data_IF_214816982837
#
_entry.id   IF_214816982837
#
_cell.length_a   1.000
_cell.length_b   1.000
_cell.length_c   1.000
_cell.angle_alpha   90.00
_cell.angle_beta   90.00
_cell.angle_gamma   90.00
#
_symmetry.space_group_name_H-M   'P 1'
#
loop_
_entity.id
_entity.type
_entity.pdbx_description
1 polymer ?
#
# COMPACT_ATOMS: atom_id res chain seq x y z
N UNK A 1 10.45 -18.74 -47.69
CA UNK A 1 10.01 -19.68 -48.09
C UNK A 1 10.63 -21.11 -46.90
N UNK A 2 9.72 -21.97 -46.09
CA UNK A 2 8.39 -21.77 -45.75
C UNK A 2 8.39 -21.92 -44.07
N UNK A 3 7.33 -21.55 -43.62
CA UNK A 3 7.10 -21.68 -42.26
C UNK A 3 6.41 -23.10 -41.73
N UNK A 4 6.44 -23.72 -41.19
CA UNK A 4 5.98 -24.98 -40.66
C UNK A 4 4.96 -24.35 -39.28
N UNK A 5 3.46 -24.45 -39.23
CA UNK A 5 2.53 -24.17 -38.24
C UNK A 5 2.53 -25.63 -37.37
N UNK A 6 2.81 -25.26 -36.24
CA UNK A 6 2.07 -26.79 -35.57
C UNK A 6 0.31 -26.93 -35.03
N UNK A 7 0.44 -27.44 -35.72
CA UNK A 7 -1.65 -27.42 -35.25
C UNK A 7 -2.00 -27.89 -34.23
N UNK A 8 -2.77 -27.76 -33.65
CA UNK A 8 -3.37 -28.01 -32.16
C UNK A 8 -4.38 -29.05 -31.63
N UNK A 9 -3.99 -30.29 -32.96
CA UNK A 9 -4.91 -31.32 -33.33
C UNK A 9 -4.90 -32.34 -32.55
N UNK A 10 -3.71 -32.69 -31.90
CA UNK A 10 -3.06 -33.67 -31.06
C UNK A 10 -3.24 -34.24 -29.53
N UNK A 11 -3.93 -33.50 -29.15
CA UNK A 11 -4.05 -33.52 -27.32
C UNK A 11 -5.60 -34.10 -27.32
N UNK A 12 -6.76 -33.64 -27.78
CA UNK A 12 -8.11 -33.99 -27.94
C UNK A 12 -8.29 -35.60 -28.12
N UNK A 13 -7.29 -36.47 -27.93
CA UNK A 13 -7.49 -37.82 -28.76
C UNK A 13 -7.22 -38.84 -27.11
N UNK A 14 -6.07 -38.32 -26.15
CA UNK A 14 -6.11 -39.49 -25.20
C UNK A 14 -6.56 -39.04 -23.94
N UNK A 15 -7.98 -38.57 -23.59
CA UNK A 15 -9.09 -38.94 -22.51
C UNK A 15 -10.37 -39.60 -22.89
N UNK A 16 -10.39 -40.35 -24.05
CA UNK A 16 -11.77 -41.16 -24.28
C UNK A 16 -11.50 -42.42 -24.06
N UNK A 17 -10.88 -42.80 -23.09
CA UNK A 17 -10.78 -44.50 -22.71
C UNK A 17 -10.72 -44.79 -21.24
N UNK A 18 -10.95 -44.12 -20.58
CA UNK A 18 -11.26 -43.97 -19.13
C UNK A 18 -12.80 -43.93 -18.93
N UNK A 19 -13.26 -44.57 -19.10
CA UNK A 19 -15.21 -43.55 -19.00
C UNK A 19 -15.58 -43.51 -17.37
N UNK A 20 -15.22 -42.66 -16.75
CA UNK A 20 -15.95 -41.66 -15.76
C UNK A 20 -16.62 -40.79 -16.27
N UNK A 21 -17.83 -40.84 -16.41
CA UNK A 21 -19.16 -39.85 -16.77
C UNK A 21 -19.49 -39.23 -15.23
N UNK A 22 -18.64 -38.26 -15.06
CA UNK A 22 -18.90 -37.07 -13.72
C UNK A 22 -20.30 -36.24 -13.88
N UNK A 23 -21.08 -36.10 -13.24
CA UNK A 23 -22.15 -35.65 -13.25
C UNK A 23 -22.24 -34.36 -14.11
N UNK A 24 -23.05 -34.01 -15.19
CA UNK A 24 -22.99 -32.89 -15.86
C UNK A 24 -22.41 -31.64 -14.76
N UNK A 25 -21.84 -30.51 -15.35
CA UNK A 25 -21.96 -29.56 -14.83
C UNK A 25 -23.14 -28.56 -15.03
N UNK A 26 -23.87 -27.94 -13.95
CA UNK A 26 -24.85 -27.39 -14.06
C UNK A 26 -24.78 -25.81 -15.24
N UNK A 27 -25.34 -25.92 -15.89
CA UNK A 27 -25.50 -24.57 -17.49
C UNK A 27 -24.88 -23.28 -16.15
N UNK A 28 -24.37 -22.64 -16.97
CA UNK A 28 -23.61 -21.68 -16.70
C UNK A 28 -24.86 -20.63 -16.29
N UNK A 29 -24.96 -20.48 -14.66
CA UNK A 29 -25.68 -19.23 -14.31
C UNK A 29 -25.25 -18.04 -14.69
N UNK A 30 -25.76 -17.35 -14.97
CA UNK A 30 -25.40 -15.40 -15.33
C UNK A 30 -24.98 -15.36 -13.68
N UNK A 31 -23.42 -15.05 -14.27
CA UNK A 31 -22.78 -14.76 -13.49
C UNK A 31 -23.50 -13.46 -12.27
N UNK A 32 -23.80 -13.59 -11.18
CA UNK A 32 -24.36 -12.78 -10.39
C UNK A 32 -23.62 -10.88 -10.78
N UNK A 33 -23.94 -10.20 -11.29
CA UNK A 33 -23.36 -9.17 -11.51
C UNK A 33 -23.12 -8.72 -10.06
N UNK A 34 -21.47 -8.64 -9.98
CA UNK A 34 -20.76 -8.24 -9.08
C UNK A 34 -21.25 -6.85 -8.99
N UNK A 35 -22.10 -6.19 -7.70
CA UNK A 35 -21.96 -5.62 -7.57
C UNK A 35 -21.58 -4.75 -7.13
N UNK A 36 -21.03 -2.83 -8.25
CA UNK A 36 -20.84 -2.14 -8.18
C UNK A 36 -20.40 -1.86 -6.61
N UNK A 37 -20.37 -2.21 -5.98
CA UNK A 37 -19.24 -1.84 -4.62
C UNK A 37 -18.53 -0.77 -4.91
N UNK A 38 -18.83 1.01 -4.93
CA UNK A 38 -17.68 1.90 -5.30
C UNK A 38 -16.60 1.29 -5.00
N UNK A 39 -15.51 1.32 -5.52
CA UNK A 39 -13.86 1.08 -4.39
C UNK A 39 -14.03 1.79 -3.50
N UNK A 40 -14.58 3.03 -2.89
CA UNK A 40 -14.50 3.24 -1.84
C UNK A 40 -14.68 2.77 -0.64
N UNK A 41 -15.49 1.56 -0.93
CA UNK A 41 -16.14 0.11 -0.10
C UNK A 41 -14.70 -0.78 0.25
N UNK A 42 -13.89 -0.36 -0.27
CA UNK A 42 -12.29 -1.15 0.00
C UNK A 42 -11.76 -0.34 0.32
N UNK A 43 -11.71 0.69 0.43
CA UNK A 43 -10.35 1.83 0.93
C UNK A 43 -11.21 2.05 2.40
N UNK A 44 -12.31 1.97 3.00
CA UNK A 44 -12.47 2.99 3.92
C UNK A 44 -12.29 2.03 5.18
N UNK A 45 -11.87 2.99 6.08
CA UNK A 45 -11.10 2.08 7.50
C UNK A 45 -11.76 1.19 8.10
N UNK A 46 -10.78 -0.07 8.72
CA UNK A 46 -11.66 -0.81 9.26
C UNK A 46 -12.58 -0.43 10.21
N UNK A 47 -13.79 -0.82 10.92
CA UNK A 47 -14.33 -0.48 12.22
C UNK A 47 -13.40 -1.13 13.48
N UNK A 48 -13.54 -0.15 14.03
CA UNK A 48 -12.81 -0.39 15.23
C UNK A 48 -13.43 -1.18 16.72
N UNK A 49 -12.88 -2.62 16.52
CA UNK A 49 -13.87 -3.29 17.51
C UNK A 49 -12.39 -3.70 18.34
N UNK A 50 -13.20 -3.32 20.06
CA UNK A 50 -12.27 -4.31 21.39
C UNK A 50 -12.91 -3.07 22.02
N UNK A 51 -12.44 -2.96 23.39
CA UNK A 51 -12.44 -2.35 24.53
C UNK A 51 -11.35 -1.67 24.83
N UNK A 52 -11.05 0.12 24.69
CA UNK A 52 -9.92 0.60 25.67
C UNK A 52 -9.56 0.14 26.56
N UNK A 53 -8.93 -0.39 26.70
CA UNK A 53 -8.03 -0.50 28.55
C UNK A 53 -6.87 0.45 28.81
N UNK A 54 -6.06 -0.45 30.00
CA UNK A 54 -5.06 1.16 30.39
C UNK A 54 -4.24 0.76 29.36
N UNK A 55 -3.83 0.07 28.60
CA UNK A 55 -2.73 -1.27 28.13
C UNK A 55 -2.34 0.25 27.02
N UNK A 56 -4.02 0.46 26.26
CA UNK A 56 -4.04 1.19 25.18
C UNK A 56 -3.57 2.40 25.24
N UNK A 57 -4.43 3.01 26.64
CA UNK A 57 -4.27 4.51 27.21
C UNK A 57 -2.62 4.75 27.05
N UNK A 58 -1.96 3.94 27.70
CA UNK A 58 -0.16 4.07 27.76
C UNK A 58 0.36 4.28 26.75
N UNK A 59 -0.13 2.79 25.88
CA UNK A 59 0.37 2.95 24.42
C UNK A 59 0.24 4.02 23.72
N UNK A 60 -1.34 4.92 23.56
CA UNK A 60 -1.14 5.99 22.64
C UNK A 60 -0.72 7.15 23.35
N UNK A 61 -0.41 7.34 24.84
CA UNK A 61 0.24 8.51 25.25
C UNK A 61 1.49 8.21 24.93
N UNK A 62 2.71 7.07 24.84
CA UNK A 62 4.08 6.67 24.25
C UNK A 62 4.22 7.79 23.08
N UNK A 63 3.06 6.90 22.03
CA UNK A 63 3.13 7.16 20.50
C UNK A 63 2.68 9.13 20.19
N UNK A 64 2.45 8.95 21.14
CA UNK A 64 1.91 10.57 21.25
C UNK A 64 3.05 11.84 21.67
N UNK A 65 3.71 11.17 22.57
CA UNK A 65 4.63 12.02 23.33
C UNK A 65 6.04 12.03 22.19
N UNK A 66 5.96 10.42 21.39
CA UNK A 66 7.22 10.34 20.44
C UNK A 66 6.93 11.38 18.93
N UNK A 67 5.25 11.74 18.45
CA UNK A 67 5.10 12.39 17.36
C UNK A 67 5.57 14.07 17.59
N UNK A 68 5.61 14.38 19.22
CA UNK A 68 6.52 15.69 19.54
C UNK A 68 7.69 15.46 18.51
N UNK A 69 8.78 14.82 17.98
CA UNK A 69 10.00 14.63 17.28
C UNK A 69 9.42 15.12 16.36
N UNK A 70 8.42 14.26 15.63
CA UNK A 70 8.41 15.18 14.14
C UNK A 70 7.76 16.59 13.75
N UNK A 71 7.51 17.65 14.74
CA UNK A 71 6.96 18.28 14.84
C UNK A 71 7.97 19.76 13.72
N UNK A 72 9.49 19.20 14.03
CA UNK A 72 10.32 19.99 13.96
C UNK A 72 10.67 19.24 11.75
N UNK A 73 10.32 18.13 12.00
CA UNK A 73 10.86 17.36 10.38
C UNK A 73 10.02 17.43 9.66
N UNK A 74 8.71 18.21 9.70
CA UNK A 74 8.24 18.58 8.45
C UNK A 74 8.56 19.60 7.69
N UNK A 75 9.02 19.31 6.33
CA UNK A 75 8.62 20.41 4.87
C UNK A 75 7.97 20.23 4.27
N UNK A 76 7.56 21.62 3.73
CA UNK A 76 6.34 21.44 1.99
C UNK A 76 7.75 21.53 1.30
N UNK A 77 7.20 20.96 -0.10
CA UNK A 77 7.77 20.42 -1.07
C UNK A 77 6.86 21.20 -2.22
N UNK A 78 7.49 22.81 -2.80
CA UNK A 78 6.86 23.06 -3.06
C UNK A 78 6.28 22.94 -4.87
N UNK A 79 6.79 22.02 -5.10
CA UNK A 79 6.28 21.51 -6.45
C UNK A 79 5.37 20.98 -6.62
N UNK A 80 4.33 20.55 -5.68
CA UNK A 80 2.89 20.35 -5.66
C UNK A 80 1.91 21.21 -4.43
N UNK A 81 1.03 21.36 -4.52
CA UNK A 81 -0.13 22.05 -3.31
C UNK A 81 0.04 21.32 -2.44
N UNK A 82 0.12 21.50 -1.32
CA UNK A 82 -0.43 20.61 -0.03
C UNK A 82 0.13 19.45 0.11
N UNK A 83 1.81 19.41 -0.28
CA UNK A 83 2.82 18.53 -0.66
C UNK A 83 3.93 18.77 0.42
N UNK A 84 3.96 17.71 1.36
CA UNK A 84 5.64 17.67 1.59
C UNK A 84 6.09 16.07 2.60
N UNK A 85 6.75 16.38 2.84
CA UNK A 85 7.69 15.07 3.54
C UNK A 85 8.59 15.17 5.06
N UNK A 86 8.26 14.18 5.84
CA UNK A 86 8.98 14.57 6.68
C UNK A 86 10.54 14.09 6.53
N UNK A 87 11.29 14.47 7.44
CA UNK A 87 12.64 14.41 7.28
C UNK A 87 13.49 14.84 6.15
N UNK A 88 14.10 14.37 5.06
CA UNK A 88 14.89 14.80 3.85
C UNK A 88 14.68 14.95 2.50
N UNK A 89 13.46 14.26 2.08
CA UNK A 89 12.96 13.51 1.37
C UNK A 89 13.14 12.80 0.16
N UNK A 90 14.46 11.95 0.45
CA UNK A 90 15.30 11.24 -0.77
C UNK A 90 14.92 10.32 -1.12
N UNK A 91 14.85 9.43 -1.94
CA UNK A 91 13.87 7.95 -2.72
C UNK A 91 14.84 6.79 -2.45
N UNK A 92 15.73 6.96 -1.06
CA UNK A 92 16.57 5.68 -0.20
C UNK A 92 15.52 5.34 0.66
N UNK A 93 16.11 4.33 1.12
CA UNK A 93 15.16 3.56 2.02
C UNK A 93 14.78 4.31 3.18
N UNK A 94 16.42 5.10 3.88
CA UNK A 94 16.17 6.09 5.43
C UNK A 94 15.05 7.24 5.08
N UNK A 95 14.76 7.60 3.46
CA UNK A 95 14.20 8.98 3.39
C UNK A 95 12.68 8.24 3.21
N UNK A 96 12.59 7.20 2.19
CA UNK A 96 11.31 6.90 2.00
C UNK A 96 10.32 6.26 2.91
N UNK A 97 11.00 5.36 3.58
CA UNK A 97 10.53 4.05 4.88
C UNK A 97 10.87 5.13 6.00
N UNK A 98 11.61 6.18 6.57
CA UNK A 98 11.84 7.17 7.47
C UNK A 98 10.60 8.00 7.19
N UNK A 99 10.32 8.39 6.61
CA UNK A 99 9.21 9.70 5.85
C UNK A 99 7.78 8.92 5.91
N UNK A 100 7.69 7.84 6.03
CA UNK A 100 6.64 7.04 5.37
C UNK A 100 5.91 6.82 7.12
N UNK A 101 7.06 6.10 7.76
CA UNK A 101 7.10 5.51 8.91
C UNK A 101 6.48 6.53 9.98
N UNK A 102 7.13 8.02 9.92
CA UNK A 102 7.04 9.22 10.60
C UNK A 102 5.69 9.58 10.73
N UNK A 103 5.04 9.70 9.06
CA UNK A 103 3.44 10.01 9.08
C UNK A 103 2.97 9.13 9.86
N UNK A 104 2.86 7.52 9.49
CA UNK A 104 2.50 6.41 10.37
C UNK A 104 2.00 6.84 11.65
N UNK A 105 3.28 7.11 12.68
CA UNK A 105 2.52 7.56 13.80
C UNK A 105 1.43 8.57 13.64
N UNK A 106 1.73 9.53 13.41
CA UNK A 106 0.10 10.64 13.40
C UNK A 106 -0.86 9.91 12.67
N UNK A 107 -1.03 9.31 11.80
CA UNK A 107 -1.89 8.53 10.60
C UNK A 107 -2.78 7.32 11.73
N UNK A 108 -1.94 6.86 13.11
CA UNK A 108 -2.46 5.70 14.14
C UNK A 108 -2.53 7.17 15.13
N UNK A 109 -2.31 8.21 15.52
CA UNK A 109 -2.77 8.90 16.48
C UNK A 109 -4.44 9.65 16.21
N UNK A 110 -4.57 10.12 14.87
CA UNK A 110 -6.00 10.69 14.55
C UNK A 110 -6.86 10.17 14.42
N UNK A 111 -7.37 9.03 14.35
CA UNK A 111 -8.47 7.77 14.48
C UNK A 111 -8.39 7.49 15.61
N UNK A 112 -7.68 7.32 16.44
CA UNK A 112 -7.30 6.85 17.53
C UNK A 112 -7.30 7.52 18.86
N UNK A 113 -8.22 7.35 19.76
CA UNK A 113 -8.14 8.32 21.30
C UNK A 113 -8.31 9.26 21.26
N UNK A 114 -7.42 10.33 22.06
CA UNK A 114 -7.97 11.93 22.63
C UNK A 114 -6.73 12.45 22.38
N UNK A 115 -6.92 12.37 21.21
CA UNK A 115 -5.45 13.31 20.81
C UNK A 115 -5.42 14.92 21.24
N UNK A 116 -4.06 15.48 21.85
CA UNK A 116 -3.87 16.04 22.59
C UNK A 116 -2.68 17.01 22.22
N UNK A 117 -3.00 18.36 21.33
CA UNK A 117 -2.07 19.45 21.00
C UNK A 117 -1.27 19.71 22.20
N UNK A 118 -0.86 19.59 23.16
CA UNK A 118 0.09 19.94 24.46
C UNK A 118 1.16 19.09 24.55
N UNK A 119 0.64 17.60 24.30
CA UNK A 119 1.69 16.47 23.79
C UNK A 119 2.23 15.94 22.98
N UNK A 120 1.44 16.21 22.06
CA UNK A 120 1.80 16.02 20.52
C UNK A 120 2.81 17.13 20.17
N UNK A 121 2.95 18.38 20.54
CA UNK A 121 3.31 19.40 20.16
C UNK A 121 2.74 20.52 18.82
N UNK A 122 2.08 19.82 18.01
CA UNK A 122 0.75 20.33 17.25
C UNK A 122 -0.54 19.64 17.21
N UNK A 123 -1.25 21.08 16.50
CA UNK A 123 -2.71 20.58 16.59
C UNK A 123 -2.84 19.26 15.74
N UNK A 124 -4.29 18.80 16.27
CA UNK A 124 -4.71 17.49 15.37
C UNK A 124 -4.76 18.01 13.74
N UNK A 125 -5.30 19.12 13.31
CA UNK A 125 -5.59 19.59 11.88
C UNK A 125 -4.19 19.81 11.18
N UNK A 126 -2.96 20.22 11.86
CA UNK A 126 -1.79 20.10 11.47
C UNK A 126 -0.94 18.83 11.28
N UNK A 127 -0.92 17.56 12.11
CA UNK A 127 -0.99 16.80 12.09
C UNK A 127 -1.53 15.55 11.02
N UNK A 128 -3.01 16.06 10.82
CA UNK A 128 -3.75 15.49 9.62
C UNK A 128 -3.38 16.29 8.14
N UNK A 129 -2.84 17.28 7.93
CA UNK A 129 -1.96 17.88 7.04
C UNK A 129 -1.21 17.61 6.76
N UNK A 130 -0.18 16.97 7.57
CA UNK A 130 1.42 16.94 7.81
C UNK A 130 0.79 15.64 6.66
N UNK A 131 0.34 14.67 7.75
CA UNK A 131 0.16 13.33 6.63
C UNK A 131 -0.62 13.07 5.56
N UNK A 132 -1.27 13.94 5.10
CA UNK A 132 -2.02 14.42 3.48
C UNK A 132 -0.92 14.90 3.01
N UNK A 133 -0.19 15.55 3.73
CA UNK A 133 0.94 16.01 2.32
C UNK A 133 1.91 14.76 2.32
N UNK A 134 2.64 13.84 2.92
CA UNK A 134 3.60 12.64 3.07
C UNK A 134 2.93 11.96 1.85
N UNK A 135 1.41 11.97 1.80
CA UNK A 135 1.17 10.81 1.40
C UNK A 135 1.26 11.80 -0.40
N UNK A 136 0.86 12.78 -0.56
CA UNK A 136 0.86 13.15 -1.48
C UNK A 136 2.35 13.20 -2.59
N UNK A 137 3.30 13.70 -1.64
CA UNK A 137 4.38 13.58 -1.70
C UNK A 137 5.23 12.13 -1.88
N UNK A 138 4.78 11.34 -1.38
CA UNK A 138 5.05 9.69 -1.85
C UNK A 138 4.38 9.20 -2.66
N UNK A 139 3.62 9.52 -3.66
CA UNK A 139 2.49 9.00 -4.24
C UNK A 139 2.78 9.69 -5.64
N UNK A 140 3.28 11.14 -5.53
CA UNK A 140 3.96 11.85 -6.75
C UNK A 140 5.54 11.28 -7.36
N UNK A 141 5.84 10.80 -6.55
CA UNK A 141 7.52 10.54 -6.28
C UNK A 141 7.99 9.19 -6.41
N UNK A 142 6.71 8.14 -6.68
CA UNK A 142 6.92 7.23 -6.81
C UNK A 142 6.51 6.90 -8.27
N UNK A 143 7.67 6.06 -8.93
CA UNK A 143 7.94 5.29 -10.41
C UNK A 143 6.76 5.31 -11.28
N UNK A 144 5.26 5.22 -10.58
CA UNK A 144 4.39 5.48 -11.47
C UNK A 144 3.72 6.72 -11.17
N UNK A 145 4.48 7.78 -10.44
CA UNK A 145 4.12 8.99 -10.38
C UNK A 145 5.08 10.03 -11.54
N UNK A 146 4.67 11.32 -11.34
CA UNK A 146 4.86 12.30 -12.32
C UNK A 146 6.56 12.70 -12.10
N UNK A 147 6.53 12.76 -10.86
CA UNK A 147 7.71 13.57 -10.43
C UNK A 147 9.15 12.95 -9.42
N UNK A 148 9.86 13.29 -8.98
CA UNK A 148 10.89 13.32 -8.79
C UNK A 148 11.25 13.15 -7.12
N UNK A 149 12.08 12.60 -6.20
CA UNK A 149 12.11 12.77 -4.72
C UNK A 149 13.06 14.20 -4.39
N UNK A 150 13.38 15.00 -3.80
CA UNK A 150 14.75 15.78 -3.50
C UNK A 150 15.83 15.63 -4.26
N UNK A 151 16.16 14.47 -4.35
CA UNK A 151 17.47 13.55 -5.23
C UNK A 151 17.42 13.73 -6.58
N UNK A 152 16.34 13.31 -6.46
CA UNK A 152 16.41 13.91 -8.23
C UNK A 152 15.76 12.19 -8.95
N UNK A 153 15.14 11.34 -8.07
CA UNK A 153 15.35 10.25 -8.34
C UNK A 153 13.80 9.44 -8.35
N UNK A 154 13.30 8.91 -8.65
CA UNK A 154 11.65 8.66 -8.13
C UNK A 154 12.34 7.10 -6.80
N UNK A 155 11.12 6.80 -6.28
CA UNK A 155 11.35 5.65 -5.23
C UNK A 155 10.24 5.03 -5.47
N UNK A 156 10.28 3.14 -5.19
CA UNK A 156 9.53 2.32 -5.38
C UNK A 156 10.45 1.75 -6.69
N UNK A 157 10.05 0.50 -6.56
CA UNK A 157 10.17 -0.88 -8.04
C UNK A 157 11.70 -1.11 -7.87
N UNK A 158 12.04 -0.37 -6.76
CA UNK A 158 13.17 -1.63 -6.06
C UNK A 158 13.21 -2.98 -5.22
N UNK A 159 13.74 -3.63 -4.33
CA UNK A 159 14.00 -4.76 -3.88
C UNK A 159 13.59 -4.64 -2.84
N UNK A 160 13.14 -3.19 -1.52
CA UNK A 160 12.67 -3.23 -0.90
C UNK A 160 10.94 -2.35 -1.05
N UNK A 161 10.93 -2.07 -1.94
CA UNK A 161 9.73 -1.07 -2.90
C UNK A 161 8.64 -1.24 -2.31
N UNK A 162 7.72 -2.32 -2.85
CA UNK A 162 6.78 -3.32 -2.47
C UNK A 162 6.43 -3.24 -0.53
N UNK A 163 7.59 -3.25 0.14
CA UNK A 163 7.45 -3.24 1.48
C UNK A 163 7.11 -2.41 1.86
N UNK A 164 7.68 -1.09 1.26
CA UNK A 164 7.62 0.70 1.83
C UNK A 164 5.91 0.45 1.21
N UNK A 165 5.78 0.69 0.54
CA UNK A 165 3.92 0.57 -0.58
C UNK A 165 2.72 0.41 0.20
N UNK A 166 3.44 -1.18 1.33
CA UNK A 166 2.58 -1.51 1.89
C UNK A 166 2.44 -0.71 3.33
N UNK A 167 3.20 0.03 3.55
CA UNK A 167 3.02 0.98 4.57
C UNK A 167 2.54 2.25 4.01
N UNK A 168 3.10 2.23 3.15
CA UNK A 168 1.85 3.58 2.52
C UNK A 168 0.81 3.54 2.39
N UNK A 169 0.63 2.18 1.88
CA UNK A 169 -1.02 1.61 2.01
C UNK A 169 -1.75 1.72 3.20
N UNK A 170 -1.04 1.44 3.74
CA UNK A 170 -1.76 1.72 5.47
C UNK A 170 -2.03 2.88 6.01
N UNK A 171 -0.96 4.08 5.73
CA UNK A 171 -1.50 5.36 5.66
C UNK A 171 -2.38 6.13 4.62
N UNK A 172 -2.72 5.69 3.84
CA UNK A 172 -3.63 5.83 2.88
C UNK A 172 -5.14 5.59 3.72
N UNK A 173 -4.95 4.39 3.78
CA UNK A 173 -6.25 3.31 4.98
C UNK A 173 -6.53 3.83 5.95
N UNK A 174 -5.71 4.46 6.94
CA UNK A 174 -6.10 5.19 7.92
C UNK A 174 -6.49 6.76 7.78
N UNK A 175 -6.02 7.22 6.82
CA UNK A 175 -6.56 8.48 6.36
C UNK A 175 -7.44 8.54 5.38
N UNK A 176 -8.06 7.66 4.77
CA UNK A 176 -8.67 8.14 3.80
C UNK A 176 -10.06 8.76 3.18
N UNK A 177 -10.49 9.30 4.02
CA UNK A 177 -11.63 10.15 4.26
C UNK A 177 -10.74 11.86 3.93
N UNK A 178 -9.74 11.82 4.91
CA UNK A 178 -9.40 13.21 4.60
C UNK A 178 -8.73 13.48 3.54
N UNK A 179 -8.43 12.17 2.63
CA UNK A 179 -7.75 12.52 0.99
C UNK A 179 -8.73 13.09 -0.02
N UNK A 180 -8.04 13.99 -0.97
CA UNK A 180 -9.26 14.06 -1.91
C UNK A 180 -8.83 13.31 -2.92
N UNK A 181 -9.88 13.32 -4.33
CA UNK A 181 -10.06 12.36 -5.14
C UNK A 181 -8.38 12.53 -6.26
N UNK A 182 -7.37 13.24 -6.31
CA UNK A 182 -6.80 13.03 -6.86
C UNK A 182 -5.21 12.09 -5.98
N UNK A 183 -5.55 12.26 -4.75
CA UNK A 183 -4.85 11.44 -3.73
C UNK A 183 -4.81 10.49 -3.87
N UNK A 184 -6.39 10.64 -3.74
CA UNK A 184 -6.37 8.42 -3.96
C UNK A 184 -6.62 7.91 -5.06
N UNK A 185 -6.28 8.48 -6.36
CA UNK A 185 -6.33 7.68 -7.83
C UNK A 185 -4.79 7.74 -7.64
N UNK A 186 -3.95 8.85 -7.11
CA UNK A 186 -2.55 8.48 -7.06
C UNK A 186 -2.28 7.33 -6.19
N UNK A 187 -2.11 7.68 -5.19
CA UNK A 187 -2.33 6.49 -3.79
C UNK A 187 -2.69 5.19 -4.46
N UNK A 188 -4.10 4.89 -5.13
CA UNK A 188 -3.88 3.70 -6.08
C UNK A 188 -2.95 3.08 -6.90
N UNK A 189 -2.83 3.99 -7.68
CA UNK A 189 -1.60 3.74 -8.47
C UNK A 189 -0.16 3.55 -7.84
N UNK A 190 0.35 4.05 -7.03
CA UNK A 190 1.07 3.35 -6.35
C UNK A 190 1.09 2.03 -5.85
N UNK A 191 -0.37 1.62 -5.43
CA UNK A 191 -0.55 0.07 -4.82
C UNK A 191 -0.51 -0.69 -5.84
N UNK A 192 -1.16 -0.10 -7.12
CA UNK A 192 -1.69 -1.05 -8.05
C UNK A 192 0.01 -1.41 -8.22
N UNK A 193 1.07 -0.40 -9.23
CA UNK A 193 2.03 -0.63 -9.66
C UNK A 193 2.81 -1.44 -8.78
N UNK A 194 2.59 -1.56 -7.47
CA UNK A 194 3.71 -2.05 -6.83
C UNK A 194 3.76 -3.55 -6.65
N UNK A 195 2.43 -3.90 -6.31
CA UNK A 195 1.83 -5.45 -7.08
C UNK A 195 1.68 -6.22 -7.90
N UNK A 196 2.00 -5.51 -9.03
CA UNK A 196 1.57 -6.13 -10.41
C UNK A 196 2.98 -6.23 -10.89
N UNK A 197 4.16 -5.91 -10.04
CA UNK A 197 5.50 -6.41 -10.52
C UNK A 197 5.67 -7.76 -9.84
N UNK A 198 4.60 -8.60 -9.45
CA UNK A 198 4.94 -9.97 -8.56
C UNK A 198 3.61 -10.81 -9.29
N UNK A 199 2.45 -10.42 -9.98
CA UNK A 199 2.09 -10.93 -11.41
C UNK A 199 2.62 -11.94 -11.86
N UNK A 200 2.25 -13.07 -11.45
CA UNK A 200 2.53 -14.42 -12.38
C UNK A 200 4.24 -14.78 -11.88
N UNK A 201 4.99 -13.93 -11.18
CA UNK A 201 6.33 -14.00 -10.54
C UNK A 201 6.28 -15.49 -9.74
N UNK A 202 7.18 -16.13 -10.21
CA UNK A 202 7.56 -17.41 -9.02
C UNK A 202 8.20 -16.94 -8.19
N UNK A 203 7.80 -17.35 -6.44
CA UNK A 203 8.18 -16.50 -5.41
C UNK A 203 10.50 -17.48 -5.44
N UNK A 204 10.72 -16.17 -5.49
CA UNK A 204 12.55 -17.17 -5.33
C UNK A 204 12.44 -17.94 -3.90
N UNK A 205 13.38 -18.68 -4.40
CA UNK A 205 13.58 -19.80 -3.07
C UNK A 205 15.22 -19.46 -2.51
N UNK A 206 15.34 -19.51 -1.09
CA UNK A 206 16.84 -19.33 -0.78
C UNK A 206 17.25 -20.31 0.19
N UNK A 207 18.13 -20.80 0.32
CA UNK A 207 18.75 -21.43 1.30
C UNK A 207 19.74 -20.82 2.40
N UNK A 208 21.17 -21.73 2.94
CA UNK A 208 22.04 -20.95 3.66
C UNK A 208 22.45 -19.85 3.26
N UNK A 209 22.36 -18.37 4.00
CA UNK A 209 22.85 -17.36 3.38
C UNK A 209 22.19 -16.19 2.76
N UNK A 210 21.03 -16.80 2.53
CA UNK A 210 20.19 -16.26 1.22
C UNK A 210 18.51 -15.62 1.88
N UNK A 211 18.16 -14.72 2.27
CA UNK A 211 16.91 -14.32 2.97
C UNK A 211 15.71 -14.35 1.61
N UNK A 212 15.54 -14.76 0.85
CA UNK A 212 14.63 -15.04 -0.13
C UNK A 212 13.09 -14.96 0.71
N UNK A 213 13.45 -15.78 1.61
CA UNK A 213 11.44 -15.78 2.55
C UNK A 213 11.47 -14.70 3.01
N UNK A 214 12.25 -13.79 3.56
CA UNK A 214 11.86 -12.36 3.91
C UNK A 214 11.73 -11.66 2.68
N UNK A 215 12.36 -11.59 1.25
CA UNK A 215 12.27 -11.15 0.63
C UNK A 215 10.65 -11.08 -0.03
N UNK A 216 10.09 -12.68 -0.21
CA UNK A 216 8.79 -13.24 -0.14
C UNK A 216 8.14 -12.29 0.45
N UNK A 217 8.35 -12.26 1.67
CA UNK A 217 7.36 -11.58 3.12
C UNK A 217 6.74 -10.36 2.69
N UNK A 218 8.09 -9.73 2.28
CA UNK A 218 8.05 -8.06 2.00
C UNK A 218 7.27 -8.22 0.61
N UNK A 219 7.61 -8.30 -0.53
CA UNK A 219 6.98 -8.70 -1.78
C UNK A 219 5.29 -8.70 -1.63
N UNK A 220 4.93 -10.02 -0.99
CA UNK A 220 3.36 -10.54 -0.91
C UNK A 220 2.64 -9.02 -0.01
N UNK A 221 2.99 -8.56 0.57
CA UNK A 221 2.64 -7.13 1.50
C UNK A 221 2.14 -6.66 0.24
N UNK A 222 2.71 -5.56 -0.52
CA UNK A 222 1.86 -5.11 -1.74
C UNK A 222 0.64 -6.26 -2.40
N UNK A 223 1.02 -7.53 -2.72
CA UNK A 223 -0.11 -8.07 -3.12
C UNK A 223 -1.23 -8.27 -2.24
N UNK A 224 -1.06 -8.55 -1.22
CA UNK A 224 -2.19 -8.10 0.21
C UNK A 224 -2.94 -7.58 0.18
N UNK A 225 -2.20 -5.97 0.13
CA UNK A 225 -3.06 -4.08 0.25
C UNK A 225 -3.94 -4.19 -0.86
N UNK A 226 -3.26 -5.01 -2.41
CA UNK A 226 -4.06 -4.32 -3.29
C UNK A 226 -5.30 -5.55 -3.13
N UNK A 227 -5.16 -6.58 -2.95
CA UNK A 227 -6.73 -7.28 -2.52
C UNK A 227 -7.32 -6.97 -1.82
N UNK A 228 -7.09 -6.26 -0.60
CA UNK A 228 -7.88 -5.74 0.27
C UNK A 228 -8.37 -4.46 -0.34
N UNK A 229 -7.63 -3.47 -0.47
CA UNK A 229 -8.63 -2.35 -0.94
C UNK A 229 -8.84 -1.67 -2.19
N UNK A 230 -8.41 -2.82 -3.17
CA UNK A 230 -8.66 -2.83 -4.62
C UNK A 230 -9.61 -3.21 -5.01
#
# INVERSE_FOLDING_TARGET
>A
MIVQLWSWSSLAALLALFGLAGPAAPPAGAAASASEQSPAAHFAPPQLVGREDEFCRRAYRIMMRGSRFLSDLYREWPTEPNCGYLGWGGSGEKEIYGNLGFAYLYALLLPFGAFDDTIAGVTRQEAQRRVVGVIRYAAFTHFSGPHTCTDGRQWGGGWHGASWSSVFAQLVWFTWDELDAETRQLAARVIVAEADRFIGVTPPSGKIDNTRAEDNAWNSRAMAVACVML
#
